data_IF_209087480506
#
_entry.id   IF_209087480506
#
_cell.length_a   1.000
_cell.length_b   1.000
_cell.length_c   1.000
_cell.angle_alpha   90.00
_cell.angle_beta   90.00
_cell.angle_gamma   90.00
#
_symmetry.space_group_name_H-M   'P 1'
#
loop_
_entity.id
_entity.type
_entity.pdbx_description
1 polymer ?
#
# COMPACT_ATOMS: atom_id res chain seq x y z
N UNK A 1 67.85 31.71 36.82
CA UNK A 1 66.55 31.46 37.96
C UNK A 1 65.47 31.51 37.04
N UNK A 2 65.13 30.76 36.21
CA UNK A 2 64.19 29.56 36.83
C UNK A 2 62.30 30.04 36.69
N UNK A 3 61.83 29.48 35.92
CA UNK A 3 60.79 29.42 34.92
C UNK A 3 59.41 28.58 36.10
N UNK A 4 58.43 29.36 36.54
CA UNK A 4 57.26 28.31 37.42
C UNK A 4 56.38 28.64 36.41
N UNK A 5 56.32 27.21 36.05
CA UNK A 5 54.64 26.46 35.73
C UNK A 5 53.85 26.28 36.66
N UNK A 6 52.69 27.30 36.20
CA UNK A 6 51.39 26.90 36.90
C UNK A 6 50.31 25.78 36.11
N UNK A 7 50.53 24.68 36.97
CA UNK A 7 49.22 23.14 36.20
C UNK A 7 48.25 24.24 36.94
N UNK A 8 47.39 23.89 35.80
CA UNK A 8 46.10 23.79 35.70
C UNK A 8 45.49 22.39 36.12
N UNK A 9 45.21 21.95 37.10
CA UNK A 9 44.12 20.71 36.99
C UNK A 9 43.19 20.58 37.05
N UNK A 10 42.67 19.70 35.56
CA UNK A 10 41.68 19.17 34.79
C UNK A 10 40.66 18.30 35.83
N UNK A 11 40.19 18.90 36.66
CA UNK A 11 38.74 18.01 37.17
C UNK A 11 37.69 16.88 35.91
N UNK A 12 38.46 15.94 35.78
CA UNK A 12 37.37 15.42 34.96
C UNK A 12 36.08 14.76 35.98
N UNK A 13 35.15 15.15 36.01
CA UNK A 13 33.67 14.91 36.07
C UNK A 13 33.41 13.65 35.08
N UNK A 14 33.74 12.40 36.07
CA UNK A 14 32.85 11.22 35.21
C UNK A 14 31.27 11.63 35.24
N UNK A 15 30.89 12.00 33.91
CA UNK A 15 29.50 11.92 33.90
C UNK A 15 29.04 10.20 33.99
N UNK A 16 28.96 9.88 35.06
CA UNK A 16 28.17 8.29 35.15
C UNK A 16 26.69 8.61 34.52
N UNK A 17 26.10 8.14 33.34
CA UNK A 17 25.27 8.20 32.29
C UNK A 17 24.24 7.66 33.89
N UNK A 18 22.93 8.13 34.56
CA UNK A 18 22.06 7.03 35.00
C UNK A 18 21.98 6.19 34.06
N UNK A 19 22.07 5.13 34.05
CA UNK A 19 21.59 3.50 33.96
C UNK A 19 19.95 3.19 34.20
N UNK A 20 18.82 3.91 33.06
CA UNK A 20 18.02 4.25 33.38
C UNK A 20 17.15 2.25 33.61
N UNK A 21 16.95 2.22 34.76
CA UNK A 21 16.35 0.90 35.29
C UNK A 21 15.84 0.23 34.03
N UNK A 22 16.27 -0.99 33.40
CA UNK A 22 15.80 -2.18 32.52
C UNK A 22 14.28 -2.10 32.81
N UNK A 23 13.26 -1.49 32.04
CA UNK A 23 11.80 -1.84 32.59
C UNK A 23 11.62 -3.29 31.96
N UNK A 24 11.21 -3.95 32.90
CA UNK A 24 10.75 -5.01 32.81
C UNK A 24 9.74 -5.09 32.75
N UNK A 25 9.50 -6.04 31.55
CA UNK A 25 8.36 -6.24 30.33
C UNK A 25 7.05 -6.76 31.46
N UNK A 26 5.73 -6.28 31.47
CA UNK A 26 4.90 -6.91 32.16
C UNK A 26 4.45 -8.33 31.76
N UNK A 27 4.08 -8.86 32.83
CA UNK A 27 3.49 -10.57 32.54
C UNK A 27 3.13 -10.81 31.73
N UNK A 28 1.61 -9.94 30.94
CA UNK A 28 1.04 -10.16 30.19
C UNK A 28 0.52 -8.74 29.34
N UNK A 29 0.66 -7.92 27.92
CA UNK A 29 0.14 -7.88 27.06
C UNK A 29 -1.46 -8.45 26.28
N UNK A 30 -2.20 -7.90 26.01
CA UNK A 30 -3.74 -7.46 24.97
C UNK A 30 -3.65 -6.95 24.54
N UNK A 31 -3.12 -6.54 23.29
CA UNK A 31 -3.58 -5.42 22.05
C UNK A 31 -4.50 -5.90 21.58
N UNK A 32 -5.34 -7.07 21.63
CA UNK A 32 -6.64 -7.49 21.09
C UNK A 32 -7.31 -6.63 21.95
N UNK A 33 -7.34 -6.38 23.16
CA UNK A 33 -8.21 -5.60 23.88
C UNK A 33 -8.15 -3.73 23.80
N UNK A 34 -7.41 -3.15 23.06
CA UNK A 34 -7.62 -2.00 22.79
C UNK A 34 -8.59 -1.21 22.04
N UNK A 35 -8.84 -0.49 22.08
CA UNK A 35 -10.21 0.43 21.20
C UNK A 35 -9.71 0.34 19.95
N UNK A 36 -7.99 0.40 19.55
CA UNK A 36 -7.79 0.50 18.14
C UNK A 36 -7.37 -0.79 17.34
N UNK A 37 -7.56 -2.02 18.09
CA UNK A 37 -7.93 -3.32 17.52
C UNK A 37 -9.18 -3.45 16.80
N UNK A 38 -9.47 -3.88 16.07
CA UNK A 38 -10.85 -3.76 14.88
C UNK A 38 -11.59 -5.27 15.70
N UNK A 39 -12.82 -5.16 15.37
CA UNK A 39 -13.75 -6.29 15.89
C UNK A 39 -12.89 -7.62 15.06
N UNK A 40 -13.28 -9.33 15.80
CA UNK A 40 -13.38 -10.28 15.09
C UNK A 40 -13.81 -10.35 14.36
N UNK A 41 -12.74 -10.52 12.87
CA UNK A 41 -13.02 -10.60 11.35
C UNK A 41 -13.66 -12.32 11.19
N UNK A 42 -14.21 -12.21 10.31
CA UNK A 42 -15.15 -13.41 9.77
C UNK A 42 -14.11 -13.28 8.10
N UNK A 43 -13.24 -14.09 7.86
CA UNK A 43 -12.74 -14.29 6.50
C UNK A 43 -13.34 -14.46 5.35
N UNK A 44 -13.13 -14.18 4.30
CA UNK A 44 -13.76 -14.65 2.99
C UNK A 44 -13.11 -15.14 1.98
N UNK A 45 -13.42 -16.70 1.44
CA UNK A 45 -12.31 -17.17 0.97
C UNK A 45 -11.17 -17.42 1.74
N UNK A 46 -9.60 -17.79 0.62
CA UNK A 46 -8.55 -18.03 0.78
C UNK A 46 -7.50 -16.57 1.53
N UNK A 47 -8.18 -15.24 1.98
CA UNK A 47 -8.04 -13.92 2.36
C UNK A 47 -7.62 -14.09 3.76
N UNK A 48 -7.15 -15.22 4.20
CA UNK A 48 -6.19 -15.54 5.68
C UNK A 48 -5.15 -14.31 6.00
N UNK A 49 -3.94 -14.31 4.70
CA UNK A 49 -2.73 -13.39 4.79
C UNK A 49 -3.32 -11.30 4.65
N UNK A 50 -4.34 -11.74 4.04
CA UNK A 50 -4.93 -10.10 4.43
C UNK A 50 -5.72 -10.01 5.04
N UNK A 51 -6.41 -10.75 5.53
CA UNK A 51 -7.31 -10.28 7.21
C UNK A 51 -5.93 -10.41 8.46
N UNK A 52 -5.32 -11.34 8.49
CA UNK A 52 -4.36 -10.88 9.90
C UNK A 52 -3.21 -9.53 9.37
N UNK A 53 -2.61 -9.35 8.09
CA UNK A 53 -2.08 -8.20 8.03
C UNK A 53 -2.45 -6.90 7.89
N UNK A 54 -3.35 -7.17 6.89
CA UNK A 54 -4.31 -5.70 6.53
C UNK A 54 -5.79 -5.16 7.66
N UNK A 55 -6.49 -6.37 7.85
CA UNK A 55 -7.60 -6.62 8.86
C UNK A 55 -7.19 -6.14 9.98
N UNK A 56 -6.62 -7.23 10.74
CA UNK A 56 -6.24 -6.63 11.85
C UNK A 56 -4.98 -5.60 11.94
N UNK A 57 -3.92 -6.15 11.54
CA UNK A 57 -2.37 -5.41 11.97
C UNK A 57 -2.37 -3.83 10.96
N UNK A 58 -2.72 -3.78 10.11
CA UNK A 58 -2.48 -2.50 9.59
C UNK A 58 -3.76 -1.45 10.18
N UNK A 59 -5.19 -2.08 10.48
CA UNK A 59 -6.17 -1.48 11.13
C UNK A 59 -5.41 -0.78 12.29
N UNK A 60 -5.01 -1.43 13.47
CA UNK A 60 -4.20 -1.70 14.60
C UNK A 60 -3.66 -0.49 14.51
N UNK A 61 -2.89 -0.55 13.78
CA UNK A 61 -1.49 0.36 13.45
C UNK A 61 -2.02 2.11 13.04
N UNK A 62 -2.94 2.04 12.73
CA UNK A 62 -3.34 3.38 12.03
C UNK A 62 -4.39 3.92 13.03
N UNK A 63 -5.40 3.01 13.44
CA UNK A 63 -5.86 3.66 14.78
C UNK A 63 -4.79 3.83 16.00
N UNK A 64 -4.01 3.07 16.21
CA UNK A 64 -3.12 3.55 17.43
C UNK A 64 -2.38 4.73 16.99
N UNK A 65 -1.94 5.16 15.65
CA UNK A 65 -1.50 6.32 15.34
C UNK A 65 -2.30 7.29 15.32
N UNK A 66 -3.53 7.77 15.13
CA UNK A 66 -4.39 8.55 15.04
C UNK A 66 -5.64 8.69 15.95
N UNK A 67 -5.18 7.73 17.17
CA UNK A 67 -5.94 7.67 18.46
C UNK A 67 -7.18 7.51 18.06
N UNK A 68 -7.93 6.29 17.05
CA UNK A 68 -9.27 6.15 17.05
C UNK A 68 -9.41 4.71 17.97
N UNK A 69 -10.83 4.77 17.50
CA UNK A 69 -11.39 3.53 18.12
C UNK A 69 -11.84 2.57 16.79
N UNK A 70 -11.42 1.71 16.61
CA UNK A 70 -11.77 0.99 15.21
C UNK A 70 -13.09 0.48 15.39
N UNK A 71 -13.90 0.18 16.61
CA UNK A 71 -15.40 -0.39 16.42
C UNK A 71 -16.35 1.05 16.46
N UNK A 72 -15.77 2.34 16.22
CA UNK A 72 -16.89 3.55 16.25
C UNK A 72 -17.62 3.59 14.56
N UNK A 73 -16.41 3.11 13.60
CA UNK A 73 -17.21 3.24 12.37
C UNK A 73 -16.22 2.38 11.21
N UNK A 74 -16.83 1.51 10.39
CA UNK A 74 -16.30 1.06 9.05
C UNK A 74 -15.04 2.52 8.43
N UNK A 75 -15.01 3.37 8.72
CA UNK A 75 -13.97 4.20 8.07
C UNK A 75 -12.60 4.11 9.21
N UNK A 76 -12.67 3.56 10.31
CA UNK A 76 -11.84 3.32 11.31
C UNK A 76 -11.19 1.74 10.50
N UNK A 77 -11.81 1.05 10.14
CA UNK A 77 -11.16 0.11 9.27
C UNK A 77 -10.87 -0.58 8.00
N UNK A 78 -9.61 -1.35 7.51
CA UNK A 78 -9.23 -0.97 6.56
C UNK A 78 -9.33 -2.54 6.28
N UNK A 79 -10.13 -2.87 5.03
CA UNK A 79 -10.37 -3.41 3.71
C UNK A 79 -9.28 -4.42 3.20
N UNK A 80 -9.35 -5.70 4.38
CA UNK A 80 -8.36 -6.98 3.46
C UNK A 80 -8.98 -7.54 2.58
N UNK A 81 -9.94 -7.00 1.81
CA UNK A 81 -10.78 -7.68 0.42
C UNK A 81 -9.98 -6.22 -0.54
N UNK A 82 -9.81 -5.05 -0.20
CA UNK A 82 -9.48 -4.30 -1.02
C UNK A 82 -7.85 -4.90 -2.14
N UNK A 83 -6.95 -5.17 -0.85
CA UNK A 83 -5.50 -5.92 -0.94
C UNK A 83 -5.58 -7.49 -1.58
N UNK A 84 -7.03 -8.15 -0.81
CA UNK A 84 -6.34 -9.46 -1.72
C UNK A 84 -7.09 -9.75 -3.13
N UNK A 85 -8.13 -8.80 -3.39
CA UNK A 85 -8.48 -8.84 -5.07
C UNK A 85 -7.47 -8.33 -5.69
N UNK A 86 -6.11 -8.09 -5.09
CA UNK A 86 -5.29 -7.58 -6.34
C UNK A 86 -4.26 -9.17 -6.37
N UNK A 87 -4.34 -9.70 -5.81
CA UNK A 87 -3.35 -10.80 -5.35
C UNK A 87 -3.74 -11.73 -5.22
N UNK A 88 -5.18 -12.37 -5.45
CA UNK A 88 -5.98 -14.10 -5.32
C UNK A 88 -5.63 -14.38 -6.97
N UNK A 89 -5.00 -13.64 -7.68
CA UNK A 89 -4.77 -14.11 -9.05
C UNK A 89 -6.43 -13.99 -9.91
N UNK A 90 -7.37 -13.65 -9.25
CA UNK A 90 -9.12 -13.55 -9.55
C UNK A 90 -9.81 -15.15 -9.71
N UNK A 91 -8.86 -16.05 -8.77
CA UNK A 91 -9.13 -17.37 -8.23
C UNK A 91 -9.31 -17.07 -6.84
N UNK A 92 -10.12 -17.92 -5.67
CA UNK A 92 -9.95 -18.21 -4.40
C UNK A 92 -8.74 -18.32 -3.80
N UNK A 93 -7.55 -17.85 -4.33
CA UNK A 93 -6.02 -18.37 -4.12
C UNK A 93 -5.96 -17.69 -2.89
N UNK A 94 -5.11 -18.09 -1.48
CA UNK A 94 -4.55 -17.59 -0.84
C UNK A 94 -3.08 -16.48 -1.24
N UNK A 95 -2.69 -15.68 -0.77
CA UNK A 95 -1.71 -14.82 -0.73
C UNK A 95 -0.50 -15.06 0.49
N UNK A 96 0.27 -14.19 0.30
CA UNK A 96 0.98 -13.98 1.55
C UNK A 96 1.26 -12.46 2.08
N UNK A 97 1.48 -12.26 3.30
CA UNK A 97 1.10 -10.67 4.06
C UNK A 97 2.12 -9.48 3.32
N UNK A 98 3.18 -10.10 2.91
CA UNK A 98 3.87 -9.03 2.65
C UNK A 98 3.48 -8.36 1.07
N UNK A 99 2.78 -9.23 0.32
CA UNK A 99 2.19 -8.81 -0.76
C UNK A 99 0.93 -7.29 -0.65
N UNK A 100 0.60 -7.99 0.72
CA UNK A 100 -1.10 -7.14 1.00
C UNK A 100 -0.02 -5.95 1.87
N UNK A 101 0.66 -6.18 2.50
CA UNK A 101 1.85 -4.61 3.05
C UNK A 101 2.55 -4.27 1.62
N UNK A 102 2.87 -4.70 0.41
CA UNK A 102 3.45 -4.09 -0.13
C UNK A 102 2.60 -3.34 -0.86
N UNK A 103 1.00 -3.10 -1.34
CA UNK A 103 0.37 -2.61 -1.52
C UNK A 103 -0.11 -1.49 -0.74
N UNK A 104 0.10 -1.92 0.31
CA UNK A 104 -0.10 -0.80 1.73
C UNK A 104 0.86 0.49 1.53
N UNK A 105 2.19 -0.05 1.41
CA UNK A 105 3.70 0.78 0.92
C UNK A 105 3.25 1.75 0.01
N UNK A 106 2.90 0.80 -1.11
CA UNK A 106 3.35 1.42 -2.44
C UNK A 106 1.80 2.19 -2.84
N UNK A 107 1.20 1.55 -2.37
CA UNK A 107 -0.67 2.24 -3.06
C UNK A 107 -1.03 2.73 -2.08
N UNK A 108 -1.13 1.63 -0.55
CA UNK A 108 -2.12 2.38 0.44
C UNK A 108 -3.52 1.54 0.48
N UNK A 109 -4.29 1.78 1.19
CA UNK A 109 -5.21 0.55 1.17
C UNK A 109 -7.00 1.28 1.55
N UNK A 110 -7.97 0.94 1.24
CA UNK A 110 -9.72 1.27 1.06
C UNK A 110 -9.97 1.16 2.72
N UNK A 111 -10.48 1.77 3.30
CA UNK A 111 -11.21 1.88 4.67
C UNK A 111 -12.47 1.09 4.10
N UNK A 112 -13.31 -0.06 5.07
CA UNK A 112 -14.42 -0.71 4.75
C UNK A 112 -15.57 0.20 3.99
N UNK A 113 -16.04 1.65 4.53
CA UNK A 113 -16.43 1.81 4.18
C UNK A 113 -16.39 2.59 2.93
N UNK A 114 -15.01 2.84 2.62
CA UNK A 114 -15.09 3.20 1.22
C UNK A 114 -15.23 2.25 0.00
N UNK A 115 -14.85 0.66 0.58
CA UNK A 115 -14.90 -0.28 -0.43
C UNK A 115 -16.28 -0.76 0.08
N UNK A 116 -17.02 -1.24 0.88
CA UNK A 116 -18.21 -1.41 0.97
C UNK A 116 -18.30 -3.20 1.36
N UNK A 117 -19.09 -3.29 2.19
CA UNK A 117 -19.27 -4.93 2.12
C UNK A 117 -20.73 -5.28 1.28
N UNK A 118 -20.02 -6.03 0.95
CA UNK A 118 -21.52 -6.94 -0.29
C UNK A 118 -21.68 -8.28 -0.11
N UNK A 119 -22.51 -8.95 -0.13
CA UNK A 119 -22.68 -10.62 0.03
C UNK A 119 -21.29 -11.22 -1.10
N UNK A 120 -21.12 -10.80 -2.24
CA UNK A 120 -20.36 -11.58 -3.15
C UNK A 120 -19.37 -10.02 -2.92
N UNK A 121 -17.99 -10.45 -2.71
CA UNK A 121 -17.28 -9.74 -2.65
C UNK A 121 -15.55 -10.15 -2.87
N UNK A 122 -16.01 -11.08 -3.32
CA UNK A 122 -14.36 -11.83 -4.30
C UNK A 122 -14.53 -11.83 -5.89
N UNK A 123 -13.23 -11.33 -5.96
CA UNK A 123 -12.96 -11.10 -7.52
C UNK A 123 -13.06 -9.12 -7.58
N UNK A 124 -13.65 -8.83 -6.69
CA UNK A 124 -14.32 -7.38 -6.65
C UNK A 124 -13.46 -5.80 -6.64
N UNK A 125 -13.33 -5.74 -7.98
CA UNK A 125 -12.57 -4.15 -7.57
C UNK A 125 -13.70 -2.74 -7.61
N UNK A 126 -13.39 -1.86 -6.78
CA UNK A 126 -14.52 -0.79 -6.75
C UNK A 126 -14.57 0.44 -7.44
N UNK A 127 -14.93 1.00 -8.11
CA UNK A 127 -15.02 2.06 -9.00
C UNK A 127 -15.53 3.24 -7.69
N UNK A 128 -14.74 4.67 -8.29
CA UNK A 128 -14.29 5.71 -7.81
C UNK A 128 -13.68 6.98 -7.27
N UNK A 129 -13.15 7.76 -8.47
CA UNK A 129 -11.83 8.11 -7.88
C UNK A 129 -11.45 8.42 -6.16
N UNK A 130 -12.85 9.29 -5.65
CA UNK A 130 -12.76 9.34 -3.81
C UNK A 130 -11.86 8.74 -3.32
N UNK A 131 -12.17 6.84 -3.34
CA UNK A 131 -12.36 5.82 -2.84
C UNK A 131 -10.81 5.49 -3.04
N UNK A 132 -10.19 5.61 -4.34
CA UNK A 132 -9.17 5.59 -4.55
C UNK A 132 -7.71 6.35 -3.71
N UNK A 133 -8.32 7.36 -3.86
CA UNK A 133 -8.07 8.46 -3.69
C UNK A 133 -7.83 8.62 -1.76
N UNK A 134 -8.73 8.38 -0.94
CA UNK A 134 -8.89 8.49 0.12
C UNK A 134 -7.76 7.24 0.53
N UNK A 135 -7.54 6.16 -0.17
CA UNK A 135 -6.52 4.36 -0.03
C UNK A 135 -5.36 5.23 0.05
N UNK A 136 -5.11 6.08 -0.80
CA UNK A 136 -3.64 6.31 -1.09
C UNK A 136 -3.14 7.08 0.14
N UNK A 137 -3.79 7.62 1.06
CA UNK A 137 -3.34 8.60 2.62
C UNK A 137 -3.29 7.82 3.49
N UNK A 138 -3.56 6.03 3.70
CA UNK A 138 -3.14 5.53 4.60
C UNK A 138 -2.00 4.42 4.19
N UNK A 139 -0.68 4.17 4.79
CA UNK A 139 0.24 4.06 4.28
C UNK A 139 1.03 3.28 5.45
N UNK A 140 1.97 1.91 5.31
CA UNK A 140 3.42 1.14 5.35
C UNK A 140 4.43 1.80 5.16
N UNK A 141 5.05 2.85 6.40
CA UNK A 141 6.39 3.20 6.03
C UNK A 141 6.87 2.27 6.09
N UNK A 142 7.51 1.17 6.77
CA UNK A 142 8.16 -0.08 7.16
C UNK A 142 7.29 -1.34 7.12
N UNK A 143 8.05 -2.43 6.95
CA UNK A 143 7.88 -3.39 7.43
C UNK A 143 8.85 -4.17 8.10
N UNK A 144 8.39 -4.71 9.25
CA UNK A 144 9.62 -5.26 10.64
C UNK A 144 9.51 -6.64 10.69
N UNK A 145 10.32 -7.40 10.66
CA UNK A 145 10.29 -8.69 10.84
C UNK A 145 10.99 -9.58 12.04
N UNK A 146 10.79 -10.39 12.76
CA UNK A 146 11.29 -10.87 13.63
C UNK A 146 11.45 -12.61 13.68
N UNK A 147 12.47 -13.16 13.82
CA UNK A 147 12.89 -14.21 13.79
C UNK A 147 11.85 -15.06 15.46
N UNK A 148 11.51 -16.21 15.59
CA UNK A 148 11.14 -16.62 16.25
C UNK A 148 11.14 -18.01 16.71
N UNK A 149 12.91 -18.47 17.15
CA UNK A 149 13.05 -19.23 17.19
C UNK A 149 13.65 -20.22 18.62
N UNK A 150 14.39 -18.87 19.43
CA UNK A 150 14.36 -18.97 20.83
C UNK A 150 13.80 -18.24 21.22
N UNK A 151 14.43 -18.53 23.23
CA UNK A 151 14.10 -17.66 24.23
C UNK A 151 13.98 -16.36 24.17
N UNK A 152 15.35 -15.68 23.61
CA UNK A 152 15.42 -14.54 23.20
C UNK A 152 15.17 -13.69 22.19
N UNK A 153 14.38 -14.45 21.23
CA UNK A 153 13.60 -13.91 20.12
C UNK A 153 12.31 -13.47 20.66
N UNK A 154 12.00 -14.44 21.54
CA UNK A 154 10.54 -14.50 22.72
C UNK A 154 10.48 -12.90 23.01
N UNK A 155 11.70 -12.71 24.04
CA UNK A 155 11.63 -11.45 24.38
C UNK A 155 11.80 -10.52 24.16
N UNK A 156 12.38 -10.34 22.48
CA UNK A 156 12.36 -9.04 21.52
C UNK A 156 11.39 -8.80 21.07
N UNK A 157 9.95 -9.85 20.81
CA UNK A 157 8.66 -10.03 20.15
C UNK A 157 7.90 -9.67 21.26
N UNK A 158 8.61 -10.03 22.27
CA UNK A 158 7.48 -9.08 23.66
C UNK A 158 7.65 -7.72 23.68
N UNK A 159 8.95 -7.18 23.59
CA UNK A 159 9.10 -5.57 23.73
C UNK A 159 8.68 -5.29 22.70
N UNK A 160 8.42 -5.54 21.48
CA UNK A 160 7.46 -5.20 20.23
C UNK A 160 6.15 -5.18 20.70
N UNK A 161 5.58 -6.07 20.89
CA UNK A 161 3.75 -6.24 21.61
C UNK A 161 3.49 -5.37 22.37
N UNK A 162 4.68 -5.19 23.76
CA UNK A 162 4.26 -4.08 24.67
C UNK A 162 4.59 -2.27 24.32
N UNK A 163 5.82 -1.86 23.50
CA UNK A 163 6.16 -0.88 23.60
C UNK A 163 6.75 -0.60 22.07
N UNK A 164 6.79 -2.08 21.24
CA UNK A 164 7.49 -1.54 19.60
C UNK A 164 9.09 -1.12 20.37
N UNK A 165 9.81 -1.19 21.25
CA UNK A 165 11.04 -1.13 21.78
C UNK A 165 11.47 0.62 21.85
N UNK A 166 10.37 1.14 22.26
CA UNK A 166 11.04 2.50 21.95
C UNK A 166 10.04 3.44 23.46
N UNK A 167 9.91 2.49 24.45
CA UNK A 167 9.71 3.01 25.71
C UNK A 167 8.32 3.80 26.18
N UNK A 168 7.72 3.79 24.85
CA UNK A 168 6.21 4.10 25.19
C UNK A 168 5.01 3.18 24.10
N UNK A 169 4.09 2.71 25.32
CA UNK A 169 2.67 2.08 25.03
C UNK A 169 1.79 2.99 23.85
N UNK A 170 0.82 2.22 23.12
CA UNK A 170 1.24 1.29 23.11
C UNK A 170 2.04 0.65 21.90
N UNK A 171 2.35 -0.44 22.13
CA UNK A 171 2.84 -1.65 21.02
C UNK A 171 2.29 -2.30 20.35
N UNK A 172 3.38 -3.24 19.41
CA UNK A 172 2.65 -3.36 17.76
C UNK A 172 1.74 -4.85 18.01
N UNK A 173 1.25 -5.35 16.81
CA UNK A 173 1.33 -6.57 16.69
C UNK A 173 1.73 -7.12 15.38
N UNK A 174 1.62 -8.75 15.55
CA UNK A 174 2.10 -9.35 14.53
C UNK A 174 1.82 -10.63 13.91
N UNK A 175 1.92 -10.53 12.57
CA UNK A 175 1.57 -11.67 11.77
C UNK A 175 2.27 -12.99 11.34
N UNK A 176 2.03 -14.25 11.35
CA UNK A 176 2.67 -15.22 11.16
C UNK A 176 1.97 -16.25 10.23
N UNK A 177 3.32 -17.57 9.73
CA UNK A 177 2.11 -18.79 9.13
C UNK A 177 2.35 -19.73 9.53
N UNK A 178 1.37 -20.51 9.37
CA UNK A 178 0.94 -22.14 9.38
C UNK A 178 0.13 -22.84 9.18
N UNK A 179 -0.29 -24.11 9.33
CA UNK A 179 -1.39 -24.78 8.86
C UNK A 179 -2.35 -24.49 9.30
N UNK A 180 -3.76 -24.49 8.94
CA UNK A 180 -5.09 -24.81 9.34
C UNK A 180 -5.43 -25.60 9.87
N UNK A 181 -5.08 -26.77 9.39
CA UNK A 181 -6.09 -28.12 9.42
C UNK A 181 -5.82 -29.24 10.28
N UNK A 182 -6.50 -29.87 11.29
CA UNK A 182 -5.55 -30.79 12.19
C UNK A 182 -5.09 -30.04 13.56
N UNK A 183 -5.39 -28.88 13.52
CA UNK A 183 -5.29 -28.66 15.30
C UNK A 183 -5.82 -29.24 15.94
N UNK A 184 -5.52 -29.37 17.16
CA UNK A 184 -5.88 -29.90 18.67
C UNK A 184 -5.67 -28.99 19.17
N UNK A 185 -6.83 -28.38 20.22
CA UNK A 185 -6.85 -27.84 21.61
C UNK A 185 -7.66 -28.34 22.45
N UNK A 186 -7.24 -27.40 23.58
CA UNK A 186 -7.81 -27.69 24.91
C UNK A 186 -8.70 -26.54 24.65
N UNK A 187 -10.13 -26.71 24.29
CA UNK A 187 -11.34 -25.52 24.36
C UNK A 187 -11.68 -25.43 25.86
N UNK A 188 -11.31 -25.76 26.60
CA UNK A 188 -12.00 -25.89 28.00
C UNK A 188 -10.70 -25.49 29.38
N UNK A 189 -9.37 -24.82 28.82
CA UNK A 189 -8.27 -24.50 29.26
C UNK A 189 -8.81 -23.92 30.58
N UNK A 190 -8.26 -24.80 32.03
CA UNK A 190 -8.52 -24.10 33.56
C UNK A 190 -7.19 -23.66 33.52
N UNK A 191 -6.18 -23.56 33.47
CA UNK A 191 -4.90 -23.18 33.95
C UNK A 191 -4.26 -21.71 33.98
N UNK A 192 -3.59 -21.62 35.08
CA UNK A 192 -3.35 -20.22 35.19
C UNK A 192 -3.12 -19.10 33.93
N UNK A 193 -3.31 -17.92 34.02
CA UNK A 193 -3.27 -17.11 32.52
C UNK A 193 -3.85 -16.04 33.30
N UNK A 194 -3.46 -14.42 33.10
CA UNK A 194 -3.38 -13.38 33.38
C UNK A 194 -4.38 -12.61 32.51
N UNK A 195 -4.98 -13.13 31.21
CA UNK A 195 -5.57 -12.93 30.58
C UNK A 195 -7.15 -13.66 30.58
N UNK A 196 -7.15 -15.19 31.43
CA UNK A 196 -8.44 -15.76 31.08
C UNK A 196 -9.37 -16.11 29.86
N UNK A 197 -8.44 -15.96 29.11
CA UNK A 197 -8.93 -17.61 27.86
C UNK A 197 -8.99 -18.58 28.26
N UNK A 198 -9.92 -19.49 27.12
CA UNK A 198 -9.97 -20.92 27.37
C UNK A 198 -9.76 -21.55 26.69
N UNK A 199 -8.98 -21.20 25.68
CA UNK A 199 -8.82 -22.15 24.27
C UNK A 199 -7.18 -22.10 24.34
N UNK A 200 -6.68 -23.48 24.56
CA UNK A 200 -5.21 -23.47 24.25
C UNK A 200 -4.67 -24.73 23.53
N UNK A 201 -3.57 -24.07 22.42
CA UNK A 201 -3.11 -25.15 21.54
C UNK A 201 -2.39 -26.42 21.94
N UNK A 202 -2.91 -27.67 21.75
CA UNK A 202 -1.72 -28.63 22.23
C UNK A 202 -1.37 -29.13 20.99
N UNK A 203 -1.94 -28.95 20.00
CA UNK A 203 -0.85 -29.49 18.74
C UNK A 203 -1.11 -28.76 17.40
N UNK A 204 0.24 -28.34 16.88
CA UNK A 204 -0.01 -27.88 15.27
C UNK A 204 -0.71 -28.52 14.15
N UNK A 205 -1.33 -28.08 13.79
CA UNK A 205 -2.11 -28.10 12.37
C UNK A 205 -0.64 -28.72 11.36
N UNK A 206 -1.39 -29.92 10.42
CA UNK A 206 -0.07 -30.32 9.32
C UNK A 206 -0.52 -29.66 7.82
N UNK A 207 -2.03 -29.57 7.68
CA UNK A 207 -2.40 -28.97 5.89
C UNK A 207 -3.11 -28.12 5.99
N UNK A 208 -3.19 -27.54 4.90
CA UNK A 208 -4.22 -26.03 4.71
C UNK A 208 -3.13 -24.99 4.96
N UNK A 209 -2.92 -24.02 4.30
CA UNK A 209 -2.29 -22.61 4.31
C UNK A 209 -2.93 -22.22 5.05
N UNK A 210 -2.14 -21.32 6.36
CA UNK A 210 -2.83 -20.30 6.86
C UNK A 210 -1.87 -18.97 7.44
N UNK A 211 -2.68 -17.83 7.60
CA UNK A 211 -1.92 -16.50 8.47
C UNK A 211 -2.65 -16.56 9.63
N UNK A 212 -2.17 -16.10 10.70
CA UNK A 212 -2.70 -15.28 12.19
C UNK A 212 -2.05 -14.51 12.57
N UNK A 213 -2.69 -13.56 13.93
CA UNK A 213 -2.10 -12.33 14.31
C UNK A 213 -1.73 -12.85 15.74
N UNK A 214 -0.45 -12.70 16.08
CA UNK A 214 -0.50 -12.67 17.37
C UNK A 214 -0.11 -10.88 18.04
N UNK A 215 -1.57 -10.76 18.96
CA UNK A 215 -1.85 -9.66 19.39
C UNK A 215 -1.56 -9.48 20.69
N UNK A 216 -0.88 -10.26 21.26
CA UNK A 216 -0.33 -10.30 22.47
C UNK A 216 0.76 -11.27 23.21
N UNK A 217 0.69 -11.33 24.87
CA UNK A 217 1.77 -12.42 25.07
C UNK A 217 1.05 -12.40 26.79
N UNK A 218 1.10 -13.72 27.48
CA UNK A 218 0.65 -14.34 28.40
C UNK A 218 1.48 -15.17 29.49
N UNK A 219 2.91 -14.72 30.10
CA UNK A 219 3.57 -15.99 30.31
C UNK A 219 3.31 -16.43 31.60
N UNK A 220 1.97 -15.82 32.37
CA UNK A 220 1.44 -16.83 33.25
C UNK A 220 0.67 -18.15 33.05
N UNK A 221 0.21 -18.52 31.53
CA UNK A 221 -0.13 -19.69 30.63
C UNK A 221 0.54 -20.69 31.40
N UNK A 222 0.21 -22.04 31.99
CA UNK A 222 0.93 -22.62 32.28
C UNK A 222 0.27 -24.35 32.46
N UNK A 223 0.80 -25.42 31.31
CA UNK A 223 0.41 -26.36 30.86
C UNK A 223 1.07 -27.64 30.85
N UNK A 224 1.02 -28.94 31.03
CA UNK A 224 1.82 -30.21 30.31
C UNK A 224 2.05 -30.52 29.05
N UNK A 225 3.10 -30.36 28.60
CA UNK A 225 3.24 -30.86 27.31
C UNK A 225 2.93 -32.35 26.98
N UNK A 226 3.15 -33.19 25.68
CA UNK A 226 2.81 -34.27 25.23
C UNK A 226 3.95 -35.14 26.05
N UNK A 227 5.07 -34.90 26.92
CA UNK A 227 5.95 -35.46 27.45
C UNK A 227 5.52 -35.05 29.25
N UNK A 228 4.58 -34.35 29.59
CA UNK A 228 4.12 -33.94 31.21
C UNK A 228 5.11 -33.02 31.26
N UNK A 229 6.04 -32.52 30.67
CA UNK A 229 6.82 -31.78 31.21
C UNK A 229 5.97 -30.29 31.59
N UNK A 230 6.10 -29.53 32.71
CA UNK A 230 5.19 -28.38 32.83
C UNK A 230 6.27 -27.51 32.18
N UNK A 231 5.27 -26.57 31.23
CA UNK A 231 6.29 -25.59 30.41
C UNK A 231 4.80 -24.12 30.78
N UNK A 232 5.68 -23.27 30.88
CA UNK A 232 4.72 -21.79 30.92
C UNK A 232 5.20 -20.65 29.40
N UNK A 233 4.18 -19.89 29.27
CA UNK A 233 4.17 -18.58 28.49
C UNK A 233 3.56 -19.07 27.30
N UNK A 234 2.01 -18.37 26.93
CA UNK A 234 1.95 -18.38 25.32
C UNK A 234 1.71 -17.13 24.58
N UNK A 235 1.19 -16.99 23.33
CA UNK A 235 1.45 -15.66 22.65
C UNK A 235 -0.50 -16.05 22.58
N UNK A 236 -0.87 -14.43 22.52
CA UNK A 236 -2.65 -14.95 22.50
C UNK A 236 -2.59 -14.18 21.10
N UNK A 237 -2.81 -15.36 19.93
CA UNK A 237 -3.79 -15.22 18.89
C UNK A 237 -4.85 -15.16 18.46
N UNK A 238 -5.20 -14.16 17.33
CA UNK A 238 -5.96 -13.68 17.15
C UNK A 238 -6.38 -14.40 15.56
N UNK A 239 -7.06 -15.59 15.42
CA UNK A 239 -7.61 -15.74 14.31
C UNK A 239 -9.01 -15.04 13.56
N UNK A 240 -9.17 -15.51 12.02
CA UNK A 240 -10.06 -14.34 11.34
C UNK A 240 -11.12 -15.69 10.62
N UNK A 241 -11.72 -16.37 12.07
CA UNK A 241 -12.93 -17.22 11.39
C UNK A 241 -14.04 -16.94 12.44
N UNK A 242 -13.92 -15.20 12.72
CA UNK A 242 -15.13 -15.00 13.41
C UNK A 242 -14.83 -15.29 15.00
N UNK A 243 -16.47 -14.60 15.81
CA UNK A 243 -16.37 -14.83 17.29
C UNK A 243 -16.69 -16.59 17.36
N UNK A 244 -17.35 -17.10 17.30
CA UNK A 244 -17.68 -18.52 17.43
C UNK A 244 -16.72 -19.67 17.50
N UNK A 245 -15.57 -19.26 16.81
CA UNK A 245 -14.09 -19.92 16.69
C UNK A 245 -13.82 -19.66 17.93
N UNK A 246 -12.25 -20.72 18.35
CA UNK A 246 -12.32 -21.24 19.73
C UNK A 246 -12.67 -19.64 21.06
N UNK A 247 -12.03 -19.10 21.36
CA UNK A 247 -12.18 -18.29 23.01
C UNK A 247 -12.48 -16.72 22.08
N UNK A 248 -13.76 -16.91 21.45
CA UNK A 248 -14.30 -15.30 20.62
C UNK A 248 -13.60 -14.80 19.77
N UNK A 249 -12.47 -16.00 19.08
CA UNK A 249 -11.36 -15.30 17.97
C UNK A 249 -10.16 -15.55 18.26
N UNK A 250 -10.18 -16.00 19.33
CA UNK A 250 -8.86 -16.14 20.43
C UNK A 250 -8.48 -17.62 20.81
N UNK A 251 -6.86 -17.63 20.92
CA UNK A 251 -6.42 -18.97 21.56
C UNK A 251 -4.92 -18.58 22.02
N UNK A 252 -4.61 -19.30 22.69
CA UNK A 252 -3.36 -19.55 23.35
C UNK A 252 -2.29 -20.05 22.43
N UNK A 253 -1.73 -19.57 22.17
CA UNK A 253 -0.30 -20.37 21.11
C UNK A 253 1.48 -20.48 22.19
N UNK A 254 1.53 -21.38 22.76
CA UNK A 254 2.45 -21.43 23.56
C UNK A 254 4.03 -21.42 22.72
N UNK A 255 4.72 -20.50 23.55
CA UNK A 255 6.01 -20.35 22.85
C UNK A 255 6.94 -21.52 22.49
N UNK A 256 6.61 -22.60 23.42
CA UNK A 256 7.69 -24.02 22.79
C UNK A 256 7.47 -24.56 21.30
N UNK A 257 6.52 -24.32 20.94
CA UNK A 257 6.29 -24.16 19.51
C UNK A 257 7.19 -23.74 18.63
N UNK A 258 7.44 -22.40 18.85
CA UNK A 258 8.85 -21.90 18.35
C UNK A 258 9.91 -22.49 18.70
N UNK A 259 9.74 -22.42 20.08
CA UNK A 259 11.56 -22.67 20.89
C UNK A 259 12.08 -24.19 20.73
N UNK A 260 11.26 -24.70 20.74
CA UNK A 260 11.45 -26.53 20.39
C UNK A 260 10.59 -26.71 18.95
N UNK A 261 11.34 -26.50 18.33
CA UNK A 261 10.99 -26.54 16.96
C UNK A 261 11.54 -27.83 15.34
N UNK A 262 12.49 -28.42 16.53
CA UNK A 262 13.85 -29.19 16.10
C UNK A 262 12.81 -30.16 14.81
N UNK A 263 11.73 -30.45 15.02
CA UNK A 263 10.78 -31.38 14.60
C UNK A 263 9.57 -30.53 13.46
N UNK A 264 9.89 -29.24 13.66
CA UNK A 264 8.57 -28.61 13.16
C UNK A 264 9.07 -27.65 11.81
N UNK A 265 8.93 -27.94 10.50
CA UNK A 265 9.25 -27.40 9.72
C UNK A 265 8.19 -26.18 9.18
N UNK A 266 9.17 -25.33 8.49
CA UNK A 266 8.79 -23.86 7.93
C UNK A 266 7.51 -23.72 7.25
N UNK A 267 7.07 -24.70 6.88
CA UNK A 267 5.97 -25.08 6.30
C UNK A 267 4.94 -25.84 6.97
N UNK A 268 4.97 -25.94 8.43
CA UNK A 268 4.15 -26.00 9.19
C UNK A 268 3.90 -24.56 10.05
N UNK A 269 5.32 -24.19 10.64
CA UNK A 269 4.76 -22.96 11.10
C UNK A 269 6.38 -22.34 11.15
N UNK A 270 5.95 -20.51 10.28
CA UNK A 270 6.91 -20.28 10.23
C UNK A 270 7.82 -19.25 11.32
N UNK A 271 9.04 -19.55 11.17
CA UNK A 271 9.97 -19.34 11.81
C UNK A 271 9.95 -17.64 11.89
N UNK A 272 9.51 -16.21 11.22
CA UNK A 272 9.54 -15.29 11.14
C UNK A 272 7.70 -14.76 11.73
N UNK A 273 8.13 -13.93 11.97
CA UNK A 273 6.68 -12.76 12.39
C UNK A 273 7.09 -11.49 11.68
N UNK A 274 5.95 -10.95 11.03
CA UNK A 274 5.63 -10.07 10.28
C UNK A 274 5.06 -8.79 11.24
N UNK A 275 5.40 -7.63 11.59
CA UNK A 275 4.71 -6.24 12.10
C UNK A 275 4.86 -5.08 10.95
N UNK A 276 4.69 -4.11 11.07
CA UNK A 276 4.82 -2.86 10.34
C UNK A 276 4.54 -1.32 11.26
N UNK A 277 4.92 -0.62 10.55
CA UNK A 277 4.67 0.89 11.19
C UNK A 277 4.29 1.80 10.02
N UNK A 278 3.33 2.70 10.21
CA UNK A 278 2.29 3.02 8.99
C UNK A 278 2.57 4.74 9.38
N UNK A 279 1.95 6.03 7.94
CA UNK A 279 2.02 7.00 7.96
C UNK A 279 0.81 7.69 7.77
N UNK A 280 0.49 8.82 7.47
CA UNK A 280 -0.77 9.19 6.75
C UNK A 280 0.41 10.15 5.89
N UNK A 281 -0.38 10.15 4.08
CA UNK A 281 -0.07 10.66 3.42
C UNK A 281 -1.05 11.78 3.12
N UNK A 282 -0.77 12.95 2.74
CA UNK A 282 -1.09 13.53 1.62
C UNK A 282 -0.56 13.77 0.26
N UNK A 283 -1.41 13.15 -0.64
CA UNK A 283 -1.15 13.50 -2.20
C UNK A 283 -0.78 14.72 -2.84
N UNK A 284 -0.11 15.14 -3.67
CA UNK A 284 0.75 16.06 -4.27
C UNK A 284 0.00 16.51 -5.21
N UNK A 285 0.16 15.21 -6.09
CA UNK A 285 -0.13 14.89 -7.88
C UNK A 285 -1.13 13.52 -7.88
N UNK A 286 -2.03 13.64 -8.57
CA UNK A 286 -2.93 12.74 -8.74
C UNK A 286 -3.58 12.61 -9.88
N UNK A 287 -3.49 11.28 -10.74
CA UNK A 287 -4.16 11.10 -12.04
C UNK A 287 -5.66 10.43 -11.56
N UNK A 288 -6.53 11.03 -12.10
CA UNK A 288 -7.92 10.60 -12.13
C UNK A 288 -8.09 9.81 -13.60
N UNK A 289 -7.89 8.64 -14.01
CA UNK A 289 -8.20 7.90 -14.88
C UNK A 289 -9.64 7.11 -14.52
N UNK A 290 -10.55 6.87 -16.12
CA UNK A 290 -11.78 6.07 -15.96
C UNK A 290 -11.16 5.43 -17.41
N UNK A 291 -11.52 3.97 -17.13
CA UNK A 291 -11.32 3.12 -17.85
C UNK A 291 -12.69 2.00 -18.17
N UNK A 292 -12.91 1.62 -19.60
CA UNK A 292 -13.53 0.89 -19.50
C UNK A 292 -13.51 -0.76 -20.50
N UNK A 293 -12.98 -1.52 -20.03
CA UNK A 293 -12.00 -2.80 -20.36
C UNK A 293 -12.19 -4.32 -20.15
N UNK A 294 -12.77 -4.96 -20.87
CA UNK A 294 -12.92 -6.61 -20.37
C UNK A 294 -12.25 -7.43 -19.62
N UNK A 295 -10.77 -7.15 -19.52
CA UNK A 295 -10.20 -8.18 -18.81
C UNK A 295 -8.85 -7.49 -17.96
N UNK A 296 -9.28 -7.36 -16.50
CA UNK A 296 -8.12 -6.27 -16.04
C UNK A 296 -7.08 -7.07 -15.83
N UNK A 297 -6.51 -8.34 -15.83
CA UNK A 297 -4.98 -9.12 -16.02
C UNK A 297 -4.34 -8.68 -17.31
N UNK A 298 -4.98 -8.63 -18.00
CA UNK A 298 -4.43 -7.74 -19.79
C UNK A 298 -4.12 -6.68 -19.94
N UNK A 299 -3.78 -5.89 -18.58
CA UNK A 299 -3.90 -4.39 -18.16
C UNK A 299 -2.37 -4.17 -17.55
N UNK A 300 -1.40 -3.52 -17.63
CA UNK A 300 -1.12 -2.83 -16.84
C UNK A 300 -0.93 -1.55 -17.07
N UNK A 301 -0.87 -0.46 -16.09
CA UNK A 301 -0.36 1.25 -16.48
C UNK A 301 1.12 1.42 -15.89
N UNK A 302 1.47 2.27 -16.25
CA UNK A 302 2.79 2.95 -15.71
C UNK A 302 2.28 4.92 -16.07
N UNK A 303 2.97 5.14 -15.54
CA UNK A 303 3.16 6.69 -15.25
C UNK A 303 4.30 7.66 -15.31
N UNK A 304 4.69 8.91 -15.47
CA UNK A 304 5.86 9.47 -15.59
C UNK A 304 5.22 10.81 -16.07
N UNK A 305 6.65 11.62 -16.07
CA UNK A 305 6.18 13.42 -16.43
C UNK A 305 7.63 13.96 -17.16
N UNK A 306 7.47 14.58 -17.45
CA UNK A 306 8.49 15.47 -17.94
C UNK A 306 8.76 17.18 -17.90
N UNK A 307 9.68 17.33 -18.07
CA UNK A 307 9.55 19.27 -17.85
C UNK A 307 9.93 19.73 -19.49
N UNK A 308 9.66 19.07 -20.35
CA UNK A 308 9.55 19.31 -21.67
C UNK A 308 7.88 19.12 -22.01
N UNK A 309 7.06 20.29 -22.16
CA UNK A 309 5.78 20.63 -22.28
C UNK A 309 5.25 19.79 -23.57
N UNK A 310 6.44 19.70 -24.67
CA UNK A 310 6.06 19.01 -25.98
C UNK A 310 6.44 17.48 -26.28
N UNK A 311 7.13 17.11 -24.86
CA UNK A 311 7.71 15.79 -25.00
C UNK A 311 6.62 14.76 -25.74
N UNK A 312 7.12 13.93 -26.64
CA UNK A 312 5.96 12.56 -27.33
C UNK A 312 6.45 11.49 -26.60
N UNK A 313 7.40 11.41 -25.38
CA UNK A 313 7.73 10.50 -25.05
C UNK A 313 7.89 10.23 -23.94
N UNK A 314 7.99 9.11 -23.21
CA UNK A 314 7.92 8.66 -21.38
C UNK A 314 9.13 8.22 -21.21
N UNK A 315 9.77 8.97 -20.65
CA UNK A 315 11.54 8.42 -20.58
C UNK A 315 11.67 7.99 -19.81
N UNK A 316 10.78 8.63 -18.17
CA UNK A 316 10.69 8.42 -16.68
C UNK A 316 9.44 7.17 -16.71
N UNK A 317 9.64 6.07 -15.99
CA UNK A 317 8.45 4.93 -15.95
C UNK A 317 8.44 4.44 -15.03
N UNK A 318 6.92 4.49 -13.94
CA UNK A 318 6.90 4.26 -12.75
C UNK A 318 5.42 2.81 -12.70
N UNK A 319 5.73 1.74 -12.77
CA UNK A 319 4.48 0.85 -12.87
C UNK A 319 3.28 1.03 -11.38
N UNK A 320 2.57 1.45 -11.71
CA UNK A 320 1.38 0.96 -10.98
C UNK A 320 1.54 -0.36 -10.12
N UNK A 321 1.25 -0.60 -8.93
CA UNK A 321 1.00 -1.59 -7.83
C UNK A 321 -0.31 -1.94 -7.95
N UNK A 322 -0.89 -1.30 -7.99
CA UNK A 322 -2.67 -1.61 -8.31
C UNK A 322 -3.02 -2.43 -9.58
N UNK A 323 -2.50 -2.12 -10.67
CA UNK A 323 -2.81 -2.51 -11.97
C UNK A 323 -1.92 -2.99 -12.48
N UNK A 324 -0.98 -4.02 -12.64
CA UNK A 324 0.02 -4.60 -13.50
C UNK A 324 -0.21 -6.07 -13.27
N UNK A 325 -1.11 -6.27 -14.84
CA UNK A 325 -1.07 -7.58 -15.47
C UNK A 325 -1.94 -8.75 -14.00
N UNK A 326 -2.72 -8.12 -12.93
CA UNK A 326 -3.22 -9.36 -11.90
C UNK A 326 -4.60 -8.50 -11.91
N UNK A 327 -5.15 -9.75 -10.73
CA UNK A 327 -6.95 -9.90 -10.14
C UNK A 327 -7.87 -10.67 -11.48
N UNK A 328 -6.94 -11.90 -12.25
CA UNK A 328 -7.65 -12.64 -13.15
C UNK A 328 -8.56 -11.97 -14.68
N UNK A 329 -8.72 -12.56 -15.56
CA UNK A 329 -9.48 -12.53 -16.51
C UNK A 329 -10.95 -11.97 -16.45
N UNK A 330 -10.97 -11.16 -15.63
CA UNK A 330 -12.23 -10.32 -15.21
C UNK A 330 -12.42 -9.32 -16.28
N UNK A 331 -13.57 -8.51 -16.46
CA UNK A 331 -13.72 -7.15 -16.40
C UNK A 331 -13.29 -5.96 -15.04
N UNK A 332 -13.51 -4.82 -15.47
CA UNK A 332 -12.34 -3.73 -14.56
C UNK A 332 -12.68 -4.28 -13.06
N UNK A 333 -14.15 -4.59 -12.75
CA UNK A 333 -14.65 -4.66 -11.34
C UNK A 333 -15.19 -5.77 -11.11
N UNK A 334 -14.98 -6.96 -11.68
CA UNK A 334 -15.17 -8.29 -11.13
C UNK A 334 -16.56 -8.91 -11.47
N UNK A 335 -16.93 -10.34 -11.43
CA UNK A 335 -17.63 -11.43 -11.63
C UNK A 335 -18.94 -10.62 -11.31
N UNK A 336 -19.18 -10.04 -10.02
CA UNK A 336 -20.48 -9.85 -9.40
C UNK A 336 -20.84 -8.05 -9.83
N UNK A 337 -20.49 -7.63 -10.63
CA UNK A 337 -20.68 -6.34 -11.24
C UNK A 337 -22.19 -6.62 -12.26
N UNK A 338 -23.06 -5.68 -12.56
CA UNK A 338 -24.53 -5.33 -13.59
C UNK A 338 -23.67 -5.37 -14.61
N UNK A 339 -24.58 -6.03 -15.76
CA UNK A 339 -24.16 -5.90 -16.94
C UNK A 339 -22.91 -5.50 -17.51
N UNK A 340 -22.00 -5.74 -17.71
CA UNK A 340 -20.55 -5.34 -17.91
C UNK A 340 -19.65 -5.45 -16.82
N UNK A 341 -19.51 -4.15 -16.07
CA UNK A 341 -18.50 -4.47 -15.18
C UNK A 341 -17.05 -3.78 -15.58
N UNK A 342 -17.35 -3.55 -16.97
CA UNK A 342 -15.98 -3.42 -17.29
C UNK A 342 -15.25 -1.79 -17.20
N UNK A 343 -16.15 -0.97 -16.40
CA UNK A 343 -15.99 0.55 -16.48
C UNK A 343 -15.39 0.32 -15.05
N UNK A 344 -14.49 1.40 -15.19
CA UNK A 344 -13.63 1.47 -13.53
C UNK A 344 -13.37 3.32 -13.27
N UNK A 345 -13.37 3.97 -12.46
CA UNK A 345 -12.93 5.04 -12.00
C UNK A 345 -12.18 4.90 -11.11
N UNK A 346 -10.57 6.03 -10.80
CA UNK A 346 -9.54 5.16 -9.59
C UNK A 346 -8.81 6.54 -9.31
N UNK A 347 -8.04 6.39 -8.60
CA UNK A 347 -6.91 7.65 -8.57
C UNK A 347 -5.52 7.02 -8.10
N UNK A 348 -4.46 7.68 -8.84
CA UNK A 348 -3.09 6.78 -8.60
C UNK A 348 -2.73 8.48 -7.61
N UNK A 349 -1.84 8.12 -7.05
CA UNK A 349 -1.12 9.18 -6.43
C UNK A 349 0.46 8.96 -7.60
N UNK A 350 0.58 10.14 -7.86
CA UNK A 350 1.83 10.26 -8.52
C UNK A 350 2.75 10.98 -8.19
N UNK A 351 2.70 11.58 -6.89
CA UNK A 351 3.53 12.15 -6.05
C UNK A 351 5.29 11.85 -6.35
N UNK A 352 5.02 10.95 -5.77
CA UNK A 352 6.74 9.96 -5.94
C UNK A 352 7.23 10.65 -6.83
N UNK A 353 6.91 10.91 -8.08
CA UNK A 353 7.25 11.46 -9.59
C UNK A 353 8.37 12.72 -9.26
N UNK A 354 7.48 13.36 -8.26
CA UNK A 354 8.16 14.76 -7.71
C UNK A 354 9.84 14.68 -7.34
N UNK A 355 10.61 15.02 -8.39
CA UNK A 355 12.37 14.73 -7.55
C UNK A 355 12.06 16.20 -6.09
N UNK A 356 11.35 17.14 -6.03
CA UNK A 356 11.21 17.31 -4.70
C UNK A 356 10.07 18.33 -4.34
N UNK A 357 9.06 18.97 -3.51
CA UNK A 357 7.87 18.78 -3.25
C UNK A 357 7.33 20.45 -4.02
N UNK A 358 8.60 21.28 -4.67
CA UNK A 358 8.28 22.32 -5.50
C UNK A 358 8.42 22.06 -6.88
N UNK A 359 9.14 21.04 -7.37
CA UNK A 359 9.22 20.58 -8.87
C UNK A 359 7.57 20.96 -9.36
N UNK A 360 8.14 21.18 -10.92
CA UNK A 360 7.03 21.40 -11.66
C UNK A 360 7.48 20.93 -12.80
N UNK A 361 6.88 19.30 -13.52
CA UNK A 361 6.76 19.25 -14.46
C UNK A 361 5.89 19.88 -15.57
N UNK A 362 6.54 20.31 -16.70
CA UNK A 362 4.79 20.07 -18.04
C UNK A 362 3.80 19.75 -18.37
N UNK A 363 4.72 18.24 -18.12
CA UNK A 363 3.52 17.19 -19.08
C UNK A 363 3.93 16.00 -18.14
N UNK A 364 3.01 15.53 -18.08
CA UNK A 364 2.30 14.42 -17.21
C UNK A 364 1.86 13.39 -18.02
N UNK A 365 2.38 11.98 -18.58
CA UNK A 365 1.95 10.88 -19.07
C UNK A 365 1.30 9.50 -18.08
N UNK A 366 0.21 9.14 -18.92
CA UNK A 366 -0.41 8.04 -18.35
C UNK A 366 -0.32 7.28 -19.69
N UNK A 367 0.72 5.77 -19.59
CA UNK A 367 0.63 4.59 -20.40
C UNK A 367 0.14 3.34 -20.17
N UNK A 368 -0.99 3.13 -20.70
CA UNK A 368 -1.73 1.73 -20.26
C UNK A 368 -1.40 1.17 -21.07
N UNK A 369 -1.08 -0.23 -20.80
CA UNK A 369 -0.26 -1.41 -21.71
C UNK A 369 -0.88 -2.38 -21.92
N UNK A 370 -1.50 -3.10 -23.17
CA UNK A 370 -2.58 -3.71 -23.25
C UNK A 370 -1.79 -5.09 -23.53
N UNK A 371 -1.33 -5.99 -22.70
CA UNK A 371 -0.79 -7.13 -23.06
C UNK A 371 -1.29 -8.09 -23.85
N UNK A 372 -0.85 -9.69 -24.02
CA UNK A 372 -1.71 -10.72 -24.50
C UNK A 372 -1.25 -11.89 -23.24
N UNK A 373 -1.46 -11.06 -21.79
CA UNK A 373 -1.10 -12.52 -20.86
C UNK A 373 -2.36 -13.01 -20.19
N UNK A 374 -3.55 -12.94 -20.59
CA UNK A 374 -4.14 -13.01 -19.76
C UNK A 374 -4.72 -14.65 -20.87
N UNK A 375 -5.69 -15.23 -20.25
CA UNK A 375 -6.43 -16.45 -20.93
C UNK A 375 -7.58 -15.89 -22.09
N UNK A 376 -7.87 -14.55 -22.14
CA UNK A 376 -8.64 -13.31 -22.46
C UNK A 376 -8.42 -12.18 -23.01
N UNK A 377 -7.63 -11.84 -24.20
CA UNK A 377 -7.26 -10.47 -24.97
C UNK A 377 -8.50 -9.88 -24.68
N UNK A 378 -7.92 -8.88 -23.68
CA UNK A 378 -9.02 -7.98 -23.24
C UNK A 378 -9.49 -6.89 -24.42
N UNK A 379 -10.59 -5.70 -24.50
CA UNK A 379 -10.68 -4.85 -25.34
C UNK A 379 -11.66 -3.57 -24.50
N UNK A 380 -11.07 -2.53 -25.21
CA UNK A 380 -11.97 -1.41 -24.61
C UNK A 380 -11.23 -0.22 -24.71
N UNK A 381 -11.86 0.40 -24.13
CA UNK A 381 -11.42 1.97 -24.24
C UNK A 381 -11.03 3.00 -22.94
N UNK A 382 -10.55 4.08 -23.23
CA UNK A 382 -10.10 4.81 -22.14
C UNK A 382 -11.22 6.24 -22.44
N UNK A 383 -11.58 6.02 -21.41
CA UNK A 383 -12.71 7.32 -21.36
C UNK A 383 -12.09 8.47 -20.85
N UNK A 384 -11.29 8.43 -19.80
CA UNK A 384 -11.19 9.76 -18.74
C UNK A 384 -9.81 9.79 -18.65
N UNK A 385 -8.91 10.80 -18.60
CA UNK A 385 -7.30 11.00 -17.77
C UNK A 385 -7.32 12.38 -17.80
N UNK A 386 -7.16 12.54 -16.22
CA UNK A 386 -6.50 14.10 -15.71
C UNK A 386 -5.51 13.97 -14.49
N UNK A 387 -5.05 14.92 -14.61
CA UNK A 387 -3.55 15.34 -13.65
C UNK A 387 -4.37 16.43 -12.42
N UNK A 388 -4.31 15.94 -11.14
CA UNK A 388 -5.29 16.56 -10.58
C UNK A 388 -3.82 17.41 -9.53
N UNK A 389 -3.45 18.76 -9.31
CA UNK A 389 -2.66 19.09 -8.42
C UNK A 389 -2.74 19.95 -7.06
N UNK A 390 -2.72 18.82 -6.03
CA UNK A 390 -3.17 19.56 -4.48
C UNK A 390 -2.16 20.52 -3.78
N UNK A 391 -1.16 20.60 -4.57
CA UNK A 391 -0.40 21.92 -3.43
C UNK A 391 -0.18 23.11 -3.68
N UNK A 392 -1.48 23.45 -4.21
CA UNK A 392 -1.40 24.77 -4.32
C UNK A 392 -2.94 25.15 -2.96
N UNK A 393 -3.91 23.82 -2.93
CA UNK A 393 -4.71 23.43 -2.48
C UNK A 393 -5.51 22.07 -2.36
N UNK A 394 -5.53 21.49 -1.08
CA UNK A 394 -5.75 20.54 -0.62
C UNK A 394 -6.96 19.92 -0.57
N UNK A 395 -8.15 20.89 -0.66
CA UNK A 395 -9.52 20.72 -0.68
C UNK A 395 -9.97 20.99 -2.47
N UNK A 396 -9.66 21.75 -3.09
CA UNK A 396 -9.62 22.38 -4.33
C UNK A 396 -8.46 21.71 -5.28
N UNK A 397 -7.87 21.13 -5.62
CA UNK A 397 -6.88 20.57 -6.42
C UNK A 397 -7.31 21.36 -7.63
N UNK A 398 -5.88 22.04 -8.55
CA UNK A 398 -5.97 22.14 -9.61
C UNK A 398 -6.07 21.16 -10.78
N UNK A 399 -7.31 20.76 -11.87
CA UNK A 399 -7.13 19.76 -12.50
C UNK A 399 -6.94 20.49 -14.17
N UNK A 400 -6.11 19.37 -14.29
CA UNK A 400 -5.82 19.49 -15.96
C UNK A 400 -6.09 18.09 -16.85
N UNK A 401 -6.86 18.22 -17.78
CA UNK A 401 -8.27 17.15 -18.44
C UNK A 401 -7.03 16.84 -19.86
N UNK A 402 -6.70 15.81 -20.13
CA UNK A 402 -6.27 15.27 -21.28
C UNK A 402 -7.77 15.17 -22.11
N UNK A 403 -7.92 15.74 -23.13
CA UNK A 403 -8.90 15.91 -24.28
C UNK A 403 -8.95 15.33 -25.37
N UNK A 404 -9.83 15.05 -25.88
CA UNK A 404 -10.04 13.94 -27.43
C UNK A 404 -9.87 12.50 -27.08
N UNK A 405 -9.73 12.24 -25.69
CA UNK A 405 -9.48 10.57 -25.19
C UNK A 405 -10.69 9.73 -25.53
N UNK A 406 -11.60 10.49 -25.02
CA UNK A 406 -12.84 9.69 -24.40
C UNK A 406 -13.30 8.67 -25.64
N UNK A 407 -13.63 7.59 -25.70
CA UNK A 407 -14.15 6.13 -26.06
C UNK A 407 -12.71 5.89 -27.03
N UNK A 408 -11.60 6.48 -26.94
CA UNK A 408 -10.17 5.98 -27.86
C UNK A 408 -9.95 4.66 -27.58
N UNK A 409 -10.25 3.44 -28.46
CA UNK A 409 -9.74 2.01 -28.04
C UNK A 409 -8.10 1.99 -28.03
N UNK A 410 -8.06 1.18 -27.17
CA UNK A 410 -6.82 0.83 -26.90
C UNK A 410 -6.07 -0.23 -27.63
N UNK A 411 -4.89 -0.01 -28.26
CA UNK A 411 -4.47 -1.15 -29.09
C UNK A 411 -3.31 -1.72 -28.29
N UNK A 412 -3.03 -3.13 -29.03
CA UNK A 412 -2.02 -3.86 -28.11
C UNK A 412 -0.87 -3.33 -28.11
N UNK A 413 0.03 -3.18 -26.93
CA UNK A 413 1.28 -2.93 -26.35
C UNK A 413 1.11 -1.44 -25.91
N UNK A 414 1.55 -0.33 -25.94
CA UNK A 414 1.18 1.10 -25.09
C UNK A 414 0.44 1.84 -26.05
N UNK A 415 -0.02 1.95 -25.10
CA UNK A 415 -1.34 3.64 -25.56
C UNK A 415 -0.43 4.35 -24.46
N UNK A 416 0.20 5.41 -24.82
CA UNK A 416 0.40 6.59 -24.60
C UNK A 416 -0.60 8.41 -24.32
N UNK A 417 -0.74 9.02 -23.07
CA UNK A 417 -1.74 9.75 -23.19
C UNK A 417 -1.00 10.63 -22.14
N UNK A 418 -1.13 12.46 -22.77
CA UNK A 418 -0.35 13.10 -22.68
C UNK A 418 -1.47 14.34 -21.36
N UNK A 419 -1.22 14.92 -20.40
CA UNK A 419 -1.70 16.30 -20.05
C UNK A 419 -0.33 17.34 -19.99
N UNK A 420 -0.73 18.48 -20.98
CA UNK A 420 0.20 19.49 -20.10
C UNK A 420 0.02 20.34 -19.13
N UNK A 421 0.76 20.74 -18.02
CA UNK A 421 -0.06 21.42 -16.84
C UNK A 421 0.17 22.92 -16.99
N UNK A 422 -0.08 23.49 -18.12
CA UNK A 422 -0.12 24.83 -18.58
C UNK A 422 -2.01 24.92 -18.99
N UNK A 423 -2.87 26.12 -18.06
CA UNK A 423 -4.15 26.01 -19.16
C UNK A 423 -3.33 27.08 -20.26
N UNK A 424 -3.92 26.52 -21.44
CA UNK A 424 -4.12 27.29 -22.85
C UNK A 424 -4.12 28.61 -22.46
N UNK A 425 -3.34 29.28 -22.57
CA UNK A 425 -3.70 30.70 -23.68
C UNK A 425 -4.05 30.56 -24.65
N UNK A 426 -4.50 30.84 -25.10
CA UNK A 426 -5.31 30.15 -26.68
C UNK A 426 -4.08 30.02 -27.71
N UNK A 427 -3.10 28.82 -27.75
CA UNK A 427 -2.48 28.66 -28.38
C UNK A 427 -2.82 28.15 -29.80
N UNK A 428 -2.98 28.85 -30.72
CA UNK A 428 -2.94 28.30 -32.15
C UNK A 428 -1.88 27.46 -32.55
N UNK A 429 -2.01 26.40 -32.73
CA UNK A 429 -1.51 25.49 -33.22
C UNK A 429 -1.22 25.32 -35.00
N UNK A 430 -0.62 25.50 -35.76
CA UNK A 430 -0.34 25.68 -37.05
C UNK A 430 -0.23 23.95 -37.59
N UNK A 431 -0.85 23.50 -38.41
CA UNK A 431 -0.07 21.54 -38.91
C UNK A 431 0.60 21.88 -39.67
N UNK A 432 1.14 23.00 -40.26
CA UNK A 432 2.74 23.22 -40.87
C UNK A 432 3.54 23.35 -39.88
N UNK A 433 4.61 22.59 -39.60
CA UNK A 433 6.71 22.81 -39.31
C UNK A 433 6.62 23.38 -40.01
N UNK A 434 7.84 24.26 -39.17
CA UNK A 434 9.22 25.39 -39.62
C UNK A 434 10.14 24.27 -39.90
N UNK A 435 10.33 22.79 -39.90
CA UNK A 435 10.96 21.63 -40.15
C UNK A 435 10.24 21.08 -41.28
N UNK A 436 11.20 20.86 -42.54
CA UNK A 436 10.66 20.26 -44.03
C UNK A 436 10.57 18.81 -43.51
N UNK A 437 10.38 17.87 -44.33
CA UNK A 437 10.17 16.35 -43.84
C UNK A 437 11.44 15.84 -44.35
N UNK A 438 12.28 16.61 -45.26
CA UNK A 438 13.51 16.19 -45.02
C UNK A 438 14.84 16.63 -43.48
N UNK A 439 14.41 17.43 -42.99
CA UNK A 439 15.17 17.93 -42.00
C UNK A 439 15.51 18.92 -42.14
N UNK A 440 15.10 19.84 -43.25
CA UNK A 440 15.60 21.16 -43.42
C UNK A 440 14.97 22.28 -43.05
N UNK A 441 15.44 23.49 -42.41
CA UNK A 441 14.70 24.83 -41.94
C UNK A 441 13.24 24.71 -42.73
N UNK A 442 12.21 25.37 -42.59
CA UNK A 442 10.96 25.57 -44.15
C UNK A 442 11.44 27.22 -44.22
N UNK A 443 11.58 27.44 -45.17
CA UNK A 443 11.54 28.82 -45.88
C UNK A 443 10.40 29.60 -45.83
N UNK A 444 9.53 29.07 -45.81
CA UNK A 444 7.97 29.37 -46.16
C UNK A 444 7.97 30.30 -44.97
N UNK A 445 6.87 31.52 -45.42
CA UNK A 445 6.39 32.46 -44.73
C UNK A 445 5.27 32.11 -43.61
N UNK A 446 5.57 31.89 -42.56
CA UNK A 446 4.26 31.41 -41.89
C UNK A 446 3.32 32.82 -41.25
N UNK A 447 2.43 32.77 -41.51
CA UNK A 447 1.01 33.69 -41.33
C UNK A 447 -0.02 33.40 -39.80
N UNK A 448 0.16 33.89 -39.27
CA UNK A 448 -0.09 34.14 -37.53
C UNK A 448 -1.71 34.90 -37.46
N UNK A 449 -2.22 34.86 -36.64
CA UNK A 449 -3.11 35.68 -35.70
C UNK A 449 -2.39 35.65 -34.56
N UNK A 450 -2.43 37.32 -33.96
CA UNK A 450 -1.88 37.62 -32.46
C UNK A 450 -3.17 37.54 -31.67
N UNK A 451 -2.85 37.36 -30.85
CA UNK A 451 -4.11 37.66 -29.66
C UNK A 451 -4.77 38.78 -29.74
N UNK A 452 -4.03 39.87 -30.23
CA UNK A 452 -4.88 41.40 -30.29
C UNK A 452 -5.83 41.33 -31.50
N UNK A 453 -5.66 39.77 -32.39
CA UNK A 453 -6.65 39.83 -33.86
C UNK A 453 -5.38 40.33 -34.63
N UNK A 454 -4.67 40.84 -34.51
CA UNK A 454 -3.58 41.13 -36.16
C UNK A 454 -2.96 40.03 -36.14
N UNK A 455 -2.63 40.23 -37.72
CA UNK A 455 -1.84 39.42 -38.66
C UNK A 455 -0.16 39.29 -38.21
N UNK A 456 0.35 38.44 -38.42
CA UNK A 456 1.94 38.35 -38.26
C UNK A 456 2.55 37.38 -38.80
N UNK A 457 3.65 37.86 -39.98
CA UNK A 457 4.62 37.20 -40.27
C UNK A 457 5.50 36.92 -39.83
N UNK A 458 5.77 35.55 -39.91
CA UNK A 458 6.77 34.59 -39.04
C UNK A 458 7.72 34.21 -39.99
N UNK A 459 9.20 34.29 -39.34
CA UNK A 459 9.99 33.39 -40.29
C UNK A 459 11.04 33.28 -39.21
N UNK A 460 11.57 31.78 -39.58
CA UNK A 460 12.34 30.90 -38.74
C UNK A 460 13.50 30.88 -39.70
N UNK A 461 14.76 31.17 -38.69
CA UNK A 461 16.21 31.34 -39.44
C UNK A 461 16.68 29.87 -38.46
N UNK A 462 18.38 30.12 -38.86
CA UNK A 462 19.48 29.08 -37.97
C UNK A 462 19.33 27.55 -38.54
N UNK A 463 19.16 26.70 -37.49
CA UNK A 463 19.39 25.20 -37.47
C UNK A 463 17.86 24.79 -36.84
N UNK A 464 17.25 23.23 -37.33
CA UNK A 464 16.28 22.93 -36.83
C UNK A 464 15.93 22.75 -35.18
N UNK A 465 17.40 22.26 -35.02
CA UNK A 465 17.97 22.22 -33.54
C UNK A 465 18.03 23.15 -32.44
N UNK A 466 18.58 24.89 -33.15
CA UNK A 466 18.51 26.29 -32.39
C UNK A 466 18.07 26.99 -33.68
N UNK A 467 16.50 26.82 -33.68
CA UNK A 467 15.56 27.84 -34.40
C UNK A 467 15.94 29.75 -34.14
N UNK A 468 16.51 30.25 -35.02
CA UNK A 468 15.87 31.86 -34.57
C UNK A 468 14.72 32.23 -35.39
N UNK A 469 13.81 32.95 -34.11
CA UNK A 469 12.37 33.13 -34.89
C UNK A 469 12.62 34.32 -35.16
N UNK A 470 12.13 35.05 -36.38
CA UNK A 470 11.75 36.71 -36.29
C UNK A 470 10.41 36.41 -36.62
N UNK A 471 9.62 37.77 -36.72
CA UNK A 471 8.16 38.52 -36.87
C UNK A 471 7.79 39.80 -37.13
N UNK A 472 7.24 39.96 -38.17
CA UNK A 472 6.64 41.12 -38.25
C UNK A 472 5.41 41.11 -38.15
N UNK A 473 4.61 42.40 -37.49
CA UNK A 473 3.23 42.34 -37.51
C UNK A 473 2.78 43.44 -38.75
N UNK A 474 1.68 42.58 -39.57
CA UNK A 474 1.13 42.79 -41.26
C UNK A 474 0.37 43.73 -40.10
N UNK A 475 0.44 45.03 -41.15
CA UNK A 475 -0.23 46.28 -40.43
C UNK A 475 -2.39 46.23 -40.85
#
# INVERSE_FOLDING_TARGET
MKQHFVFVMLWALTLVAPVLPAFSLPVSVDNSTSTAFPPIIDQTGGSCAQASGIGYMFTYEVNTLLHRNASASDANTFSYLFTWNFVNGGADNGGFVDEGLSIAKNYGVMTNADFGYTLASQFKWVSGFDKYLNASRYRVLRVNTFNCTTDADIENIKQYLYNKGEGTSPGGVLTFSTRSRGWVFDDNYQGPSATGYHCLLKKLATDGAHAMTIAGYDDRVEYRDENGVLRKGAFIVVNSWGRFWGDRGRFYMPYRFFTHRQTTSELVLGSTMTGCDVYVRQPSIVYKVRLNYSSRNDLSLAYGASDNAWSQSMLQRYNSVIMYNQGGDYAMRGAYSSADGREIEFALDCSNLLPSATHNFKKYFLNIIRSQYGQKYGEGVIEYFSVLDYRGNTTRPKEYVCRNIAGTPLALGRNLFGVQMRHEGHFSANKLSYVTAEGSMDTRTFVLRTASGRCAKLHFTGTPEAPKLTYTIIK
#
